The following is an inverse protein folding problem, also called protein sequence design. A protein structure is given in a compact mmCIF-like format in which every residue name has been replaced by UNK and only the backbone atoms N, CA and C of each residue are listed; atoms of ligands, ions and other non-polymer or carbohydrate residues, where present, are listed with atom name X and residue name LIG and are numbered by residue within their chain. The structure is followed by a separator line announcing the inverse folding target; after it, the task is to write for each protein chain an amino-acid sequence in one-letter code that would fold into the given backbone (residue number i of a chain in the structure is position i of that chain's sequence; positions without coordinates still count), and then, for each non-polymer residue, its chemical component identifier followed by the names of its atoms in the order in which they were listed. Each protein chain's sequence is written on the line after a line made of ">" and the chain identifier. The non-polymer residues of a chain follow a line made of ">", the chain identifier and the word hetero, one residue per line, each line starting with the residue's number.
data_IF_039827338806
#
_entry.id   IF_039827338806
#
_cell.length_a   1.000
_cell.length_b   1.000
_cell.length_c   1.000
_cell.angle_alpha   90.00
_cell.angle_beta   90.00
_cell.angle_gamma   90.00
#
_symmetry.space_group_name_H-M   'P 1'
#
loop_
_entity.id
_entity.type
_entity.pdbx_description
1 polymer ?
#
# COMPACT_ATOMS: atom_id res chain seq x y z
N UNK A 1 32.29 -33.36 -69.75
CA UNK A 1 30.90 -32.24 -69.49
C UNK A 1 30.79 -31.50 -68.36
N UNK A 2 30.87 -30.62 -68.30
CA UNK A 2 30.89 -29.94 -66.93
C UNK A 2 29.37 -29.30 -66.56
N UNK A 3 29.11 -29.23 -65.26
CA UNK A 3 28.06 -28.47 -64.83
C UNK A 3 28.31 -28.20 -63.12
N UNK A 4 28.63 -26.84 -62.64
CA UNK A 4 29.51 -26.30 -62.05
C UNK A 4 28.14 -25.75 -61.40
N UNK A 5 27.34 -26.02 -60.34
CA UNK A 5 25.87 -25.23 -59.72
C UNK A 5 26.29 -24.64 -58.44
N UNK A 6 26.34 -23.33 -58.19
CA UNK A 6 27.19 -21.99 -57.47
C UNK A 6 25.57 -21.86 -56.65
N UNK A 7 25.61 -22.60 -55.10
CA UNK A 7 24.74 -21.83 -54.36
C UNK A 7 25.00 -20.65 -53.64
N UNK A 8 24.18 -19.94 -53.94
CA UNK A 8 24.23 -18.33 -53.18
C UNK A 8 23.93 -18.33 -52.05
N UNK A 9 24.89 -18.01 -50.83
CA UNK A 9 24.43 -17.83 -49.88
C UNK A 9 23.63 -16.49 -49.34
N UNK A 10 22.46 -16.63 -48.74
CA UNK A 10 21.54 -15.78 -48.31
C UNK A 10 21.06 -15.46 -46.69
N UNK A 11 22.42 -14.81 -46.18
CA UNK A 11 22.92 -13.49 -44.73
C UNK A 11 21.70 -13.70 -44.17
N UNK A 12 20.52 -13.93 -43.44
CA UNK A 12 19.14 -13.31 -43.07
C UNK A 12 19.79 -12.48 -41.86
N UNK A 13 20.38 -11.51 -41.68
CA UNK A 13 21.04 -10.72 -40.66
C UNK A 13 19.77 -10.32 -39.94
N UNK A 14 19.26 -11.19 -38.45
CA UNK A 14 18.31 -10.78 -37.87
C UNK A 14 19.01 -9.01 -37.06
N UNK A 15 17.91 -8.31 -36.83
CA UNK A 15 18.48 -7.22 -35.96
C UNK A 15 17.52 -7.15 -34.84
N UNK A 16 18.77 -7.93 -34.15
CA UNK A 16 18.05 -7.67 -32.26
C UNK A 16 17.44 -6.23 -31.94
N UNK A 17 16.72 -5.73 -32.06
CA UNK A 17 16.00 -4.80 -31.85
C UNK A 17 15.93 -4.85 -29.95
N UNK A 18 16.76 -4.15 -29.55
CA UNK A 18 17.31 -4.20 -27.91
C UNK A 18 16.25 -2.67 -27.13
N UNK A 19 14.89 -3.13 -27.21
CA UNK A 19 13.58 -2.45 -26.53
C UNK A 19 14.82 -1.70 -25.19
N UNK A 20 15.06 -0.96 -25.06
CA UNK A 20 15.53 -0.32 -23.77
C UNK A 20 13.95 0.08 -23.23
N UNK A 21 13.62 -1.26 -22.36
CA UNK A 21 12.84 -0.83 -21.40
C UNK A 21 13.05 -0.32 -20.10
N UNK A 22 12.43 1.43 -20.16
CA UNK A 22 12.70 2.49 -19.06
C UNK A 22 11.85 2.09 -18.03
N UNK A 23 12.48 1.45 -17.10
CA UNK A 23 12.02 1.25 -15.38
C UNK A 23 11.97 2.31 -15.18
N UNK A 24 10.71 3.03 -15.03
CA UNK A 24 9.98 4.15 -14.25
C UNK A 24 10.14 3.17 -12.55
N UNK A 25 10.67 4.29 -12.44
CA UNK A 25 11.26 4.10 -10.84
C UNK A 25 10.28 3.92 -9.95
N UNK A 26 9.08 3.02 -9.66
CA UNK A 26 8.04 3.24 -8.40
C UNK A 26 8.85 4.45 -7.88
N UNK A 27 8.38 5.89 -7.69
CA UNK A 27 8.77 6.87 -6.54
C UNK A 27 7.84 6.42 -5.13
N UNK A 28 8.66 5.99 -4.13
CA UNK A 28 8.53 5.90 -3.24
C UNK A 28 8.34 7.13 -2.34
N UNK A 29 7.19 7.09 -1.46
CA UNK A 29 7.17 8.29 -0.50
C UNK A 29 7.48 8.09 1.11
N UNK A 30 9.01 8.02 1.40
CA UNK A 30 9.46 8.16 3.03
C UNK A 30 8.95 9.36 3.89
N UNK A 31 7.86 8.78 4.62
CA UNK A 31 6.99 9.72 5.98
C UNK A 31 7.70 9.22 7.11
N UNK A 32 8.63 10.00 7.62
CA UNK A 32 8.98 9.90 9.17
C UNK A 32 7.61 10.22 9.90
N UNK A 33 8.02 9.88 11.10
CA UNK A 33 6.53 10.02 12.00
C UNK A 33 6.60 9.03 13.39
N UNK A 34 5.44 8.89 13.96
CA UNK A 34 5.67 8.08 15.14
C UNK A 34 4.10 7.32 15.19
N UNK A 35 4.44 6.30 15.76
CA UNK A 35 3.39 5.18 16.29
C UNK A 35 3.65 5.58 18.11
N UNK A 36 2.44 5.24 18.51
CA UNK A 36 1.55 5.40 19.65
C UNK A 36 0.71 4.52 20.50
N UNK A 37 0.96 3.83 21.77
CA UNK A 37 0.01 2.93 22.24
C UNK A 37 0.32 2.89 23.45
N UNK A 38 -0.44 2.43 24.52
CA UNK A 38 -0.83 2.10 25.43
C UNK A 38 -0.66 0.74 25.71
N UNK A 39 0.94 0.25 26.50
CA UNK A 39 1.48 -0.91 26.51
C UNK A 39 0.28 -1.36 27.98
N UNK A 40 0.92 -2.82 28.13
CA UNK A 40 -0.36 -3.72 29.10
C UNK A 40 0.24 -3.31 30.55
N UNK A 41 1.06 -2.48 30.88
CA UNK A 41 1.30 -1.80 32.10
C UNK A 41 0.21 -0.17 31.95
N UNK A 42 -0.32 -0.14 31.32
CA UNK A 42 -0.83 1.39 31.31
C UNK A 42 -0.28 2.43 30.88
N UNK A 43 1.59 2.23 29.93
CA UNK A 43 2.27 3.51 30.24
C UNK A 43 2.12 4.13 28.43
N UNK A 44 2.53 4.86 28.24
CA UNK A 44 1.91 5.53 26.93
C UNK A 44 3.49 5.27 26.01
N UNK A 45 3.63 4.44 25.27
CA UNK A 45 4.66 4.02 24.33
C UNK A 45 5.03 5.17 23.27
N UNK A 46 5.42 5.72 23.12
CA UNK A 46 5.70 6.38 21.69
C UNK A 46 7.41 5.97 20.87
N UNK A 47 6.52 5.19 19.87
CA UNK A 47 8.05 4.78 18.47
C UNK A 47 8.06 5.94 17.60
N UNK A 48 9.33 6.38 17.32
CA UNK A 48 9.89 7.29 16.04
C UNK A 48 10.01 6.19 14.97
N UNK A 49 9.19 5.75 13.70
CA UNK A 49 9.33 4.98 12.98
C UNK A 49 8.87 6.11 11.46
N UNK A 50 9.58 5.46 10.21
CA UNK A 50 9.74 5.80 8.90
C UNK A 50 8.58 4.57 8.26
N UNK A 51 7.36 5.39 7.72
CA UNK A 51 6.31 4.57 6.63
C UNK A 51 6.82 5.34 5.51
N UNK A 52 7.29 3.81 4.58
CA UNK A 52 7.86 4.26 3.38
C UNK A 52 6.18 3.33 2.54
N UNK A 53 5.92 4.27 2.05
CA UNK A 53 4.51 3.83 1.04
C UNK A 53 4.80 4.07 -0.52
N UNK A 54 4.65 3.12 -1.23
CA UNK A 54 4.92 2.62 -2.55
C UNK A 54 4.35 3.71 -3.23
N UNK A 55 4.48 4.20 -4.59
CA UNK A 55 3.56 5.40 -5.80
C UNK A 55 2.80 4.12 -5.98
N UNK A 56 1.69 4.68 -5.94
CA UNK A 56 0.31 4.20 -6.43
C UNK A 56 -0.01 2.87 -5.47
N UNK A 57 -0.03 2.79 -4.68
CA UNK A 57 -0.62 1.63 -4.15
C UNK A 57 0.01 0.13 -4.21
N UNK A 58 1.08 0.60 -5.54
CA UNK A 58 1.98 -0.57 -6.18
C UNK A 58 2.89 -1.22 -5.74
N UNK A 59 2.87 -2.22 -4.45
CA UNK A 59 4.22 -2.58 -3.78
C UNK A 59 3.73 -2.36 -2.50
N UNK A 60 4.44 -3.09 -1.80
CA UNK A 60 4.70 -3.21 -0.31
C UNK A 60 5.25 -2.14 0.47
N UNK A 61 4.05 -1.37 1.42
CA UNK A 61 4.41 -0.24 2.58
C UNK A 61 5.31 -1.22 3.42
N UNK A 62 6.56 -0.37 4.10
CA UNK A 62 7.82 -1.01 5.10
C UNK A 62 7.23 0.34 6.14
N UNK A 63 7.25 -0.22 7.18
CA UNK A 63 7.83 0.43 8.59
C UNK A 63 8.92 0.03 9.06
N UNK A 64 10.22 0.80 9.16
CA UNK A 64 10.98 0.99 9.76
C UNK A 64 11.52 1.82 10.57
N UNK A 65 12.72 1.82 11.98
CA UNK A 65 13.65 2.51 12.24
C UNK A 65 15.20 2.33 12.30
N UNK A 66 15.87 2.51 12.83
CA UNK A 66 17.08 2.12 12.54
C UNK A 66 17.71 0.47 12.81
N UNK A 67 16.85 0.33 13.66
CA UNK A 67 17.34 -1.49 14.04
C UNK A 67 16.24 -2.26 13.66
N UNK A 68 15.43 -1.93 13.24
CA UNK A 68 14.62 -2.92 12.86
C UNK A 68 13.64 -2.62 11.57
N UNK A 69 12.66 -3.28 10.82
CA UNK A 69 11.91 -3.33 9.59
C UNK A 69 11.10 -4.16 9.23
N UNK A 70 9.68 -4.28 9.15
CA UNK A 70 8.78 -4.99 8.83
C UNK A 70 7.80 -4.80 7.04
N UNK A 71 8.23 -5.20 6.11
CA UNK A 71 6.70 -5.38 4.91
C UNK A 71 5.67 -5.25 5.25
N UNK A 72 4.77 -5.15 4.61
CA UNK A 72 3.56 -5.58 4.70
C UNK A 72 3.44 -6.55 4.15
N UNK A 73 2.69 -7.34 4.90
CA UNK A 73 1.59 -8.77 4.25
C UNK A 73 0.67 -7.98 3.41
N UNK A 74 0.24 -7.45 3.63
CA UNK A 74 -1.00 -6.94 2.81
C UNK A 74 -1.60 -5.42 3.05
N UNK A 75 -2.11 -4.61 1.82
CA UNK A 75 -2.52 -3.66 1.64
C UNK A 75 -3.33 -3.71 1.21
N UNK A 76 -4.39 -2.62 1.38
CA UNK A 76 -5.48 -2.58 1.25
C UNK A 76 -6.07 -0.77 1.22
N UNK A 77 -6.79 -0.47 0.07
CA UNK A 77 -7.57 0.74 0.20
C UNK A 77 -8.85 0.86 -0.30
N UNK A 78 -9.73 1.46 0.64
CA UNK A 78 -11.21 1.57 0.27
C UNK A 78 -11.86 3.21 0.22
N UNK A 79 -12.45 3.76 -0.22
CA UNK A 79 -13.45 4.84 -0.59
C UNK A 79 -14.29 5.11 0.64
N UNK A 80 -14.62 5.75 2.08
CA UNK A 80 -15.62 5.76 3.17
C UNK A 80 -15.93 7.34 3.02
N UNK A 81 -17.41 7.49 2.41
CA UNK A 81 -17.91 8.94 2.50
C UNK A 81 -16.82 9.96 2.09
N UNK A 82 -16.48 9.53 1.03
CA UNK A 82 -15.57 10.77 0.16
C UNK A 82 -14.14 10.40 0.44
N UNK A 83 -13.60 9.82 1.70
CA UNK A 83 -12.27 9.84 2.10
C UNK A 83 -11.74 8.42 1.91
N UNK A 84 -10.76 8.24 1.34
CA UNK A 84 -10.00 7.27 1.01
C UNK A 84 -9.54 6.88 2.34
N UNK A 85 -9.60 5.77 2.85
CA UNK A 85 -8.92 4.80 3.97
C UNK A 85 -8.30 3.63 3.30
N UNK A 86 -6.95 3.38 3.86
CA UNK A 86 -6.06 2.18 3.55
C UNK A 86 -6.17 1.38 5.03
N UNK A 87 -5.48 0.52 5.19
CA UNK A 87 -5.49 -0.61 5.86
C UNK A 87 -4.48 -1.15 5.44
N UNK A 88 -3.17 -1.08 6.54
CA UNK A 88 -1.51 -2.26 6.31
C UNK A 88 -1.64 -3.13 7.54
N UNK A 89 -1.22 -4.43 6.80
CA UNK A 89 -0.90 -5.41 7.98
C UNK A 89 0.42 -5.56 8.24
N UNK A 90 1.14 -6.02 8.98
CA UNK A 90 2.41 -6.06 9.40
C UNK A 90 2.31 -6.94 9.84
N UNK A 91 3.30 -8.31 9.70
CA UNK A 91 3.47 -9.74 10.46
C UNK A 91 4.21 -9.33 11.65
N UNK A 92 4.34 -10.42 12.20
CA UNK A 92 5.88 -10.47 13.28
C UNK A 92 5.89 -9.02 14.10
N UNK A 93 5.05 -8.30 14.63
CA UNK A 93 5.42 -7.01 15.03
C UNK A 93 5.01 -6.67 16.10
N UNK A 94 5.66 -6.27 16.81
CA UNK A 94 5.29 -5.29 18.31
C UNK A 94 5.76 -7.38 19.22
N UNK A 95 4.86 -6.70 20.69
CA UNK A 95 5.31 -7.85 21.73
C UNK A 95 4.26 -9.21 21.27
N UNK A 96 5.03 -10.33 21.42
CA UNK A 96 4.61 -11.76 21.10
C UNK A 96 4.23 -11.70 19.46
N UNK A 97 4.67 -10.94 18.89
CA UNK A 97 5.20 -11.25 17.49
C UNK A 97 3.34 -11.55 16.69
N UNK A 98 2.59 -10.54 17.33
CA UNK A 98 1.39 -10.41 16.71
C UNK A 98 1.10 -9.52 15.52
N UNK A 99 0.50 -9.56 14.51
CA UNK A 99 -0.03 -8.82 12.97
C UNK A 99 -0.58 -7.64 13.86
N UNK A 100 -0.03 -6.35 13.23
CA UNK A 100 -0.86 -5.14 13.40
C UNK A 100 -1.41 -5.11 12.47
N UNK A 101 -2.01 -3.68 12.51
CA UNK A 101 -3.29 -3.43 11.50
C UNK A 101 -2.89 -1.88 11.87
N UNK A 102 -2.37 -1.16 10.84
CA UNK A 102 -2.49 0.45 10.53
C UNK A 102 -3.84 0.17 9.58
N UNK A 103 -5.07 1.53 10.40
CA UNK A 103 -6.21 1.52 9.80
C UNK A 103 -6.20 3.41 9.83
N UNK A 104 -5.84 3.95 8.57
CA UNK A 104 -6.07 4.97 8.87
C UNK A 104 -6.61 5.87 7.44
N UNK A 105 -6.22 7.16 7.37
CA UNK A 105 -6.27 8.08 6.22
C UNK A 105 -5.33 8.81 5.78
N UNK A 106 -5.12 9.12 4.80
CA UNK A 106 -4.21 10.37 3.77
C UNK A 106 -4.99 11.82 3.37
N UNK A 107 -3.79 12.53 3.79
CA UNK A 107 -4.37 13.71 2.61
C UNK A 107 -2.63 14.35 2.12
N UNK A 108 -2.86 14.33 1.10
CA UNK A 108 -1.84 14.44 -0.23
C UNK A 108 -2.07 16.12 -0.67
N UNK A 109 -1.42 17.17 -0.17
CA UNK A 109 -1.58 18.61 -0.73
C UNK A 109 -0.47 18.44 -1.48
N UNK A 110 -0.41 19.82 -1.90
CA UNK A 110 0.88 19.95 -3.16
C UNK A 110 2.11 20.32 -2.63
N UNK A 111 2.35 20.20 -1.10
CA UNK A 111 4.03 20.34 -0.52
C UNK A 111 4.16 19.28 0.96
N UNK A 112 2.96 18.69 0.94
CA UNK A 112 2.72 17.63 1.82
C UNK A 112 1.87 16.54 1.88
N UNK A 113 2.36 15.43 2.23
CA UNK A 113 1.65 14.28 2.44
C UNK A 113 1.34 14.09 3.96
N UNK A 114 0.32 13.67 4.34
CA UNK A 114 0.04 13.06 5.91
C UNK A 114 -0.75 12.27 5.78
N UNK A 115 -0.47 10.78 7.03
CA UNK A 115 -0.80 9.81 6.77
C UNK A 115 -1.13 9.97 8.55
N UNK A 116 -2.37 9.14 9.03
CA UNK A 116 -3.10 9.15 10.55
C UNK A 116 -3.94 7.93 10.69
N UNK A 117 -4.20 7.75 11.72
CA UNK A 117 -5.50 6.83 11.86
C UNK A 117 -4.67 5.88 13.50
N UNK A 118 -5.40 4.50 13.32
CA UNK A 118 -5.57 4.11 14.58
C UNK A 118 -4.12 2.68 14.37
N UNK A 119 -4.15 2.02 15.53
CA UNK A 119 -2.76 0.90 15.70
C UNK A 119 -4.07 -0.02 16.44
N UNK A 120 -3.92 -1.19 15.45
CA UNK A 120 -4.82 -2.48 15.92
C UNK A 120 -3.25 -3.78 16.21
N UNK A 121 -3.69 -4.31 17.19
CA UNK A 121 -2.67 -6.06 17.07
C UNK A 121 -3.78 -7.26 17.18
N UNK A 122 -3.70 -8.21 16.65
CA UNK A 122 -4.80 -8.92 16.56
C UNK A 122 -4.33 -10.10 15.35
N UNK A 123 -4.84 -10.92 15.16
CA UNK A 123 -4.76 -11.67 13.76
C UNK A 123 -6.54 -11.69 12.93
N UNK A 124 -5.59 -11.68 11.38
CA UNK A 124 -6.70 -11.76 10.77
C UNK A 124 -6.85 -13.34 10.11
N UNK A 125 -7.79 -14.00 10.31
CA UNK A 125 -7.63 -15.58 9.57
C UNK A 125 -7.47 -15.19 8.13
N UNK A 126 -6.89 -16.35 7.97
CA UNK A 126 -6.86 -16.73 6.96
C UNK A 126 -7.98 -17.10 5.63
N UNK A 127 -7.94 -16.65 4.14
CA UNK A 127 -9.45 -16.50 3.47
C UNK A 127 -9.88 -15.67 3.79
N UNK A 128 -9.76 -14.29 4.84
CA UNK A 128 -10.85 -13.13 5.15
C UNK A 128 -9.84 -12.02 4.61
N UNK A 129 -10.82 -10.73 4.03
CA UNK A 129 -9.75 -9.82 3.66
C UNK A 129 -9.86 -9.10 4.81
N UNK A 130 -8.96 -7.93 4.59
CA UNK A 130 -8.50 -7.18 5.73
C UNK A 130 -9.42 -6.25 6.12
N UNK A 131 -10.32 -5.81 4.93
CA UNK A 131 -11.28 -5.28 5.25
C UNK A 131 -12.34 -5.73 6.13
N UNK A 132 -12.85 -6.94 5.85
CA UNK A 132 -13.70 -7.95 6.20
C UNK A 132 -12.73 -7.92 8.48
N UNK A 133 -12.44 -8.09 8.50
CA UNK A 133 -11.23 -8.62 9.69
C UNK A 133 -11.57 -7.28 10.43
N UNK A 134 -11.54 -5.77 9.49
CA UNK A 134 -11.12 -4.33 10.61
C UNK A 134 -11.95 -4.16 10.85
N UNK A 135 -13.40 -4.55 10.24
CA UNK A 135 -14.68 -3.74 10.36
C UNK A 135 -15.20 -5.15 11.12
N UNK A 136 -15.04 -5.87 11.59
CA UNK A 136 -16.18 -6.98 12.49
C UNK A 136 -15.91 -5.89 13.96
N UNK A 137 -16.58 -4.85 14.26
CA UNK A 137 -16.44 -4.57 15.21
C UNK A 137 -17.85 -5.28 16.34
N UNK A 138 -18.07 -6.52 16.14
CA UNK A 138 -19.09 -7.33 16.18
C UNK A 138 -18.64 -7.92 17.80
N UNK A 139 -18.87 -7.07 18.37
CA UNK A 139 -18.86 -6.83 20.31
C UNK A 139 -19.52 -8.20 20.30
N UNK A 140 -20.62 -8.79 19.64
CA UNK A 140 -21.73 -10.17 20.17
C UNK A 140 -21.21 -11.56 20.25
N UNK A 141 -19.70 -11.77 20.33
CA UNK A 141 -19.29 -13.02 20.17
C UNK A 141 -18.43 -13.51 20.30
N UNK A 142 -17.67 -12.77 21.32
CA UNK A 142 -16.33 -13.12 22.28
C UNK A 142 -14.90 -13.24 21.34
N UNK A 143 -14.85 -12.97 20.30
CA UNK A 143 -13.66 -12.97 18.95
C UNK A 143 -13.65 -12.44 18.52
N UNK A 144 -12.99 -11.39 19.13
CA UNK A 144 -12.35 -9.55 18.60
C UNK A 144 -10.76 -10.08 18.05
N UNK A 145 -11.16 -9.79 16.80
CA UNK A 145 -9.99 -10.27 15.95
C UNK A 145 -8.37 -9.30 16.30
N UNK A 146 -9.23 -7.91 16.40
CA UNK A 146 -8.37 -7.06 16.44
C UNK A 146 -8.45 -6.16 17.91
N UNK A 147 -7.29 -6.06 19.12
CA UNK A 147 -7.08 -4.90 19.99
C UNK A 147 -6.90 -3.77 18.92
N UNK A 148 -8.01 -2.54 19.63
CA UNK A 148 -7.28 -1.58 19.82
C UNK A 148 -6.38 -0.70 20.28
N UNK A 149 -4.88 -0.48 20.41
CA UNK A 149 -4.45 -0.06 20.82
C UNK A 149 -3.71 1.61 21.07
N UNK A 150 -3.95 1.98 20.35
CA UNK A 150 -3.57 3.46 19.82
C UNK A 150 -3.44 3.77 18.32
N UNK A 151 -2.45 4.70 18.16
CA UNK A 151 -2.72 5.69 16.74
C UNK A 151 -0.96 5.72 16.40
N UNK A 152 -1.66 6.40 15.13
CA UNK A 152 0.02 7.24 14.62
C UNK A 152 -0.25 8.24 13.72
N UNK A 153 0.73 8.88 13.32
CA UNK A 153 1.07 10.08 12.49
C UNK A 153 2.18 9.97 11.92
N UNK A 154 2.24 10.19 10.36
CA UNK A 154 3.79 10.19 9.70
C UNK A 154 3.32 11.27 8.31
N UNK A 155 4.54 11.92 8.31
CA UNK A 155 4.56 13.26 7.39
C UNK A 155 5.58 13.32 6.57
N UNK A 156 5.66 13.41 5.17
CA UNK A 156 6.41 13.98 4.16
C UNK A 156 6.33 14.63 3.50
N UNK A 157 7.11 15.65 3.37
CA UNK A 157 7.31 16.42 1.94
C UNK A 157 7.15 15.72 0.55
N UNK A 158 6.37 16.55 -0.03
CA UNK A 158 6.24 16.32 -1.55
C UNK A 158 7.14 16.55 -2.40
N UNK A 159 8.11 15.81 -2.68
CA UNK A 159 9.19 16.39 -3.42
C UNK A 159 8.49 16.77 -5.18
N UNK A 160 8.31 17.91 -5.56
CA UNK A 160 7.40 18.18 -6.85
C UNK A 160 8.24 16.84 -7.81
N UNK A 161 7.58 16.22 -8.10
CA UNK A 161 7.74 15.07 -9.84
C UNK A 161 6.74 14.74 -10.28
N UNK A 162 5.10 15.27 -9.93
CA UNK A 162 3.66 14.85 -10.34
C UNK A 162 2.75 15.03 -9.62
N UNK A 163 1.62 16.22 -9.85
CA UNK A 163 0.30 16.40 -9.35
C UNK A 163 -0.27 15.08 -9.56
N UNK A 164 -0.81 14.61 -8.27
CA UNK A 164 -1.83 13.41 -8.43
C UNK A 164 -2.88 13.89 -9.85
N UNK A 165 -2.81 13.27 -10.69
CA UNK A 165 -3.97 13.43 -11.68
C UNK A 165 -4.93 12.69 -11.17
N UNK A 166 -6.04 14.21 -10.60
CA UNK A 166 -7.46 14.09 -10.74
C UNK A 166 -7.87 14.00 -11.87
N UNK A 167 -8.65 12.41 -11.63
CA UNK A 167 -9.87 12.34 -12.89
C UNK A 167 -9.56 11.03 -14.05
N UNK A 168 -9.72 10.21 -13.99
CA UNK A 168 -10.05 9.79 -15.13
C UNK A 168 -11.37 8.96 -14.57
N UNK A 169 -12.77 9.54 -14.15
CA UNK A 169 -13.70 8.92 -14.08
C UNK A 169 -14.42 8.42 -15.29
N UNK A 170 -13.95 7.32 -15.72
CA UNK A 170 -15.14 6.41 -17.04
C UNK A 170 -16.54 6.55 -16.03
N UNK A 171 -17.24 7.60 -16.01
CA UNK A 171 -18.74 7.46 -15.93
C UNK A 171 -19.17 7.07 -17.06
N UNK A 172 -19.08 5.79 -17.44
CA UNK A 172 -20.18 5.11 -18.31
C UNK A 172 -21.87 5.47 -17.76
N UNK A 173 -22.62 6.23 -18.33
CA UNK A 173 -24.25 5.92 -18.19
C UNK A 173 -25.13 5.08 -17.51
N UNK A 174 -25.81 5.72 -16.94
CA UNK A 174 -27.39 4.86 -16.65
C UNK A 174 -27.97 6.02 -16.62
N UNK A 175 -28.00 6.91 -17.80
CA UNK A 175 -29.70 7.72 -17.71
C UNK A 175 -30.83 7.10 -18.16
N UNK A 176 -31.92 7.36 -17.94
CA UNK A 176 -33.61 6.66 -17.84
C UNK A 176 -33.24 5.49 -17.13
N UNK A 177 -34.33 5.45 -15.98
CA UNK A 177 -35.65 5.19 -16.45
C UNK A 177 -36.54 5.72 -14.96
N UNK A 178 -37.66 6.61 -15.15
CA UNK A 178 -38.73 7.27 -14.23
C UNK A 178 -39.64 6.67 -15.42
N UNK A 179 -40.80 5.97 -14.67
CA UNK A 179 -41.67 5.60 -15.43
C UNK A 179 -42.91 4.52 -14.71
N UNK A 180 -43.84 5.42 -14.00
CA UNK A 180 -44.97 5.16 -13.47
C UNK A 180 -45.00 4.15 -12.40
#
# INVERSE_FOLDING_TARGET
>A
MRLTSIVKGMVFGSALALTLAATAKAESVAAPGKVFYVSNNGELVKRELTLTVPARGQGEVTLANDNWSASSSRFFTAKYHGRTVFYVVFNDVGPNHKQMLLRGSYLRGTNLAAYWGDVYFGHCPEGQTVESCANTQDHQQGRQHWDHVGGFAFKAPVTGGQAPVEGSQQSQDAAAIFGE
#
